data_IF_938281901651
#
_entry.id   IF_938281901651
#
_cell.length_a   1.000
_cell.length_b   1.000
_cell.length_c   1.000
_cell.angle_alpha   90.00
_cell.angle_beta   90.00
_cell.angle_gamma   90.00
#
_symmetry.space_group_name_H-M   'P 1'
#
loop_
_entity.id
_entity.type
_entity.pdbx_description
1 polymer ?
#
# COMPACT_ATOMS: atom_id res chain seq x y z
N UNK A 1 -31.04 7.37 2.17
CA UNK A 1 -30.10 7.82 3.04
C UNK A 1 -29.73 7.12 4.01
N UNK A 2 -30.60 5.45 4.63
CA UNK A 2 -29.96 4.77 5.50
C UNK A 2 -29.06 4.39 4.90
N UNK A 3 -28.85 3.72 3.31
CA UNK A 3 -27.52 3.32 3.48
C UNK A 3 -26.19 3.40 3.06
N UNK A 4 -26.51 5.05 2.89
CA UNK A 4 -25.18 5.66 3.10
C UNK A 4 -24.42 5.74 4.36
N UNK A 5 -24.81 5.27 5.66
CA UNK A 5 -24.54 5.68 6.75
C UNK A 5 -24.33 3.86 6.95
N UNK A 6 -24.58 2.50 6.31
CA UNK A 6 -24.56 1.87 6.26
C UNK A 6 -23.04 1.49 6.03
N UNK A 7 -22.67 1.88 4.68
CA UNK A 7 -21.39 1.75 3.67
C UNK A 7 -20.68 3.01 3.82
N UNK A 8 -20.48 3.76 5.00
CA UNK A 8 -19.47 4.41 5.03
C UNK A 8 -19.20 5.11 6.18
N UNK A 9 -19.90 3.83 7.65
CA UNK A 9 -19.62 4.29 8.98
C UNK A 9 -19.27 2.84 9.54
N UNK A 10 -18.04 2.37 9.36
CA UNK A 10 -17.79 1.03 9.91
C UNK A 10 -17.58 1.37 11.13
N UNK A 11 -17.13 2.31 11.98
CA UNK A 11 -17.58 2.41 13.24
C UNK A 11 -19.05 1.77 13.94
N UNK A 12 -20.17 2.13 13.27
CA UNK A 12 -21.41 1.41 13.87
C UNK A 12 -21.47 0.03 13.43
N UNK A 13 -21.60 -0.14 11.94
CA UNK A 13 -21.89 -1.60 12.30
C UNK A 13 -20.48 -2.82 12.34
N UNK A 14 -19.33 -2.38 12.62
CA UNK A 14 -18.62 -3.31 13.34
C UNK A 14 -19.15 -3.50 14.40
N UNK A 15 -19.63 -2.64 15.17
CA UNK A 15 -20.13 -2.74 16.58
C UNK A 15 -21.39 -3.71 16.75
N UNK A 16 -22.34 -4.23 15.30
CA UNK A 16 -23.42 -4.64 15.67
C UNK A 16 -23.14 -6.00 14.61
N UNK A 17 -23.26 -7.08 15.50
CA UNK A 17 -22.69 -8.40 14.68
C UNK A 17 -24.10 -8.92 13.48
N UNK A 18 -24.90 -8.61 13.94
CA UNK A 18 -26.40 -8.66 12.62
C UNK A 18 -26.05 -8.05 11.37
N UNK A 19 -25.67 -6.75 11.43
CA UNK A 19 -25.56 -6.03 10.24
C UNK A 19 -24.14 -6.00 9.78
N UNK A 20 -22.82 -6.75 10.76
CA UNK A 20 -21.58 -7.10 10.19
C UNK A 20 -21.97 -8.28 9.03
N UNK A 21 -22.96 -9.27 9.32
CA UNK A 21 -22.92 -10.45 8.68
C UNK A 21 -24.24 -10.22 7.67
N UNK A 22 -24.96 -9.23 7.64
CA UNK A 22 -25.65 -9.24 6.36
C UNK A 22 -24.87 -8.13 5.73
N UNK A 23 -24.01 -7.17 5.88
CA UNK A 23 -23.12 -6.29 5.00
C UNK A 23 -22.07 -7.45 4.30
N UNK A 24 -21.35 -8.38 4.90
CA UNK A 24 -20.67 -9.52 4.26
C UNK A 24 -21.05 -10.54 3.76
N UNK A 25 -22.75 -10.51 3.64
CA UNK A 25 -23.70 -11.51 3.27
C UNK A 25 -24.00 -10.83 1.81
N UNK A 26 -23.87 -9.23 1.78
CA UNK A 26 -24.46 -8.50 0.68
C UNK A 26 -23.27 -8.63 -0.34
N UNK A 27 -22.21 -8.32 0.32
CA UNK A 27 -21.06 -7.72 -0.16
C UNK A 27 -20.06 -9.40 -1.35
N UNK A 28 -20.67 -10.27 -0.06
CA UNK A 28 -20.43 -11.99 -1.04
C UNK A 28 -21.06 -12.52 -2.09
N UNK A 29 -22.28 -12.13 -1.78
CA UNK A 29 -23.58 -12.25 -3.77
C UNK A 29 -23.43 -11.43 -4.10
N UNK A 30 -24.16 -9.69 -4.24
CA UNK A 30 -24.32 -8.75 -4.81
C UNK A 30 -23.53 -7.94 -4.93
N UNK A 31 -22.85 -7.36 -4.00
CA UNK A 31 -21.84 -6.59 -4.31
C UNK A 31 -20.00 -6.49 -4.48
N UNK A 32 -19.91 -6.71 -6.01
CA UNK A 32 -18.86 -7.56 -6.45
C UNK A 32 -17.88 -5.88 -5.89
N UNK A 33 -16.75 -5.95 -5.84
CA UNK A 33 -16.34 -4.36 -5.77
C UNK A 33 -16.56 -3.68 -6.81
N UNK A 34 -16.37 -3.81 -8.42
CA UNK A 34 -16.80 -2.83 -9.16
C UNK A 34 -18.32 -2.37 -9.01
N UNK A 35 -19.29 -3.00 -8.58
CA UNK A 35 -20.53 -2.76 -7.98
C UNK A 35 -20.42 -1.51 -6.95
N UNK A 36 -19.62 -1.68 -6.17
CA UNK A 36 -19.67 -0.79 -5.41
C UNK A 36 -18.87 0.22 -5.82
N UNK A 37 -17.97 0.42 -6.52
CA UNK A 37 -17.33 1.86 -7.45
C UNK A 37 -18.52 2.09 -8.30
N UNK A 38 -19.06 1.77 -8.70
CA UNK A 38 -20.23 2.16 -9.44
C UNK A 38 -21.51 2.77 -8.55
N UNK A 39 -21.73 2.51 -7.62
CA UNK A 39 -22.52 2.96 -6.22
C UNK A 39 -22.37 4.09 -6.44
N UNK A 40 -20.68 4.86 -5.57
CA UNK A 40 -19.97 5.18 -5.21
C UNK A 40 -19.69 6.34 -5.96
N UNK A 41 -19.94 6.15 -7.89
CA UNK A 41 -20.13 7.58 -8.35
C UNK A 41 -21.58 7.66 -8.61
N UNK A 42 -22.58 7.54 -8.24
CA UNK A 42 -24.31 7.97 -7.86
C UNK A 42 -23.41 9.06 -7.39
N UNK A 43 -22.83 9.30 -6.13
CA UNK A 43 -22.61 10.42 -5.15
C UNK A 43 -22.77 11.75 -6.30
N UNK A 44 -22.47 11.74 -7.16
CA UNK A 44 -22.07 12.97 -8.12
C UNK A 44 -23.57 13.58 -8.66
N UNK A 45 -24.73 12.68 -9.08
CA UNK A 45 -25.77 12.54 -9.20
C UNK A 45 -26.61 13.13 -8.26
N UNK A 46 -26.41 12.28 -6.55
CA UNK A 46 -26.96 12.96 -5.59
C UNK A 46 -26.21 14.53 -5.02
N UNK A 47 -25.06 14.94 -5.25
CA UNK A 47 -24.49 16.34 -5.12
C UNK A 47 -25.66 17.13 -5.98
N UNK A 48 -25.58 16.62 -7.25
CA UNK A 48 -26.36 17.55 -8.14
C UNK A 48 -28.05 17.67 -8.02
N UNK A 49 -28.01 16.34 -7.58
CA UNK A 49 -29.75 16.72 -7.06
C UNK A 49 -29.61 17.40 -5.86
N UNK A 50 -29.04 17.10 -4.58
CA UNK A 50 -28.79 18.07 -3.78
C UNK A 50 -28.84 19.77 -3.98
N UNK A 51 -27.83 20.42 -4.94
CA UNK A 51 -27.61 21.57 -5.37
C UNK A 51 -29.33 22.46 -5.64
N UNK A 52 -29.82 21.26 -7.18
CA UNK A 52 -30.61 21.26 -7.56
C UNK A 52 -32.28 21.43 -6.62
N UNK A 53 -32.01 20.55 -5.68
CA UNK A 53 -33.12 20.85 -4.94
C UNK A 53 -33.16 22.36 -3.79
N UNK A 54 -31.88 22.41 -3.27
CA UNK A 54 -31.62 23.79 -2.71
C UNK A 54 -32.30 24.79 -3.03
N UNK A 55 -32.07 24.78 -4.28
CA UNK A 55 -32.58 25.88 -5.52
C UNK A 55 -34.09 25.99 -5.46
N UNK A 56 -34.37 24.86 -5.82
CA UNK A 56 -36.11 24.61 -5.82
C UNK A 56 -37.07 25.26 -4.71
N UNK A 57 -36.59 25.13 -3.62
CA UNK A 57 -36.98 25.12 -2.42
C UNK A 57 -37.12 27.20 -1.94
N UNK A 58 -38.88 26.99 -1.99
CA UNK A 58 -38.92 28.38 -1.83
C UNK A 58 -38.46 29.25 -0.88
N UNK A 59 -38.35 28.86 0.48
CA UNK A 59 -37.80 29.11 1.46
C UNK A 59 -36.43 29.26 1.61
N UNK A 60 -35.84 28.99 0.89
CA UNK A 60 -34.64 28.91 1.05
C UNK A 60 -33.75 29.51 -0.10
N UNK A 61 -34.23 29.02 -1.09
CA UNK A 61 -34.10 29.67 -2.81
C UNK A 61 -34.27 31.56 -2.53
N UNK A 62 -34.94 32.00 -1.79
CA UNK A 62 -35.24 33.25 -1.49
C UNK A 62 -34.35 34.01 -0.45
N UNK A 63 -33.57 33.12 -0.26
CA UNK A 63 -32.33 34.11 0.36
C UNK A 63 -31.26 34.14 -0.14
N UNK A 64 -30.71 35.66 -0.82
CA UNK A 64 -29.71 35.38 -1.86
C UNK A 64 -28.39 35.57 -1.03
N UNK A 65 -28.27 35.86 0.25
CA UNK A 65 -26.78 35.18 0.76
C UNK A 65 -26.58 34.25 0.71
N UNK A 66 -27.30 33.04 0.98
CA UNK A 66 -27.42 31.52 1.91
C UNK A 66 -26.72 31.35 -0.25
N UNK A 67 -27.80 31.47 -0.95
CA UNK A 67 -27.57 30.75 -2.40
C UNK A 67 -26.45 30.68 -2.70
N UNK A 68 -25.76 32.71 -2.39
CA UNK A 68 -24.46 32.82 -3.29
C UNK A 68 -23.46 32.35 -2.14
N UNK A 69 -23.45 31.97 -1.27
CA UNK A 69 -22.35 31.26 -0.14
C UNK A 69 -22.31 29.69 -0.42
N UNK A 70 -23.52 29.27 -1.06
CA UNK A 70 -23.68 27.60 -1.42
C UNK A 70 -23.32 27.41 -2.70
N UNK A 71 -23.40 28.65 -3.43
CA UNK A 71 -22.92 28.55 -4.90
C UNK A 71 -21.71 28.32 -4.84
N UNK A 72 -21.00 29.36 -4.25
CA UNK A 72 -19.44 29.59 -4.16
C UNK A 72 -18.72 28.34 -4.07
N UNK A 73 -19.41 27.63 -2.28
CA UNK A 73 -18.61 26.33 -1.97
C UNK A 73 -18.74 25.55 -2.98
N UNK A 74 -20.40 25.11 -3.24
CA UNK A 74 -20.03 24.15 -4.51
C UNK A 74 -18.96 24.00 -5.84
N UNK A 75 -19.14 25.34 -6.09
CA UNK A 75 -18.28 25.68 -7.07
C UNK A 75 -16.33 25.51 -7.41
N UNK A 76 -15.98 26.19 -5.85
CA UNK A 76 -14.89 26.17 -5.27
C UNK A 76 -14.53 24.52 -5.26
N UNK A 77 -15.57 23.69 -4.55
CA UNK A 77 -15.17 22.42 -4.40
C UNK A 77 -15.04 21.41 -5.71
N UNK A 78 -15.83 21.71 -6.60
CA UNK A 78 -15.98 21.60 -8.26
C UNK A 78 -14.76 21.54 -9.03
N UNK A 79 -14.55 23.10 -8.82
CA UNK A 79 -12.70 23.56 -9.34
C UNK A 79 -11.80 22.72 -8.81
N UNK A 80 -11.30 22.72 -7.42
CA UNK A 80 -10.49 21.76 -6.49
C UNK A 80 -10.36 20.61 -6.83
N UNK A 81 -11.53 19.82 -7.16
CA UNK A 81 -11.75 18.34 -7.39
C UNK A 81 -11.56 18.55 -8.73
N UNK A 82 -11.55 18.82 -10.01
CA UNK A 82 -11.54 18.61 -10.94
C UNK A 82 -9.76 19.18 -11.53
N UNK A 83 -9.68 20.08 -10.80
CA UNK A 83 -7.87 20.30 -10.93
C UNK A 83 -7.08 19.41 -10.57
N UNK A 84 -7.62 18.56 -9.52
CA UNK A 84 -6.61 17.62 -8.55
C UNK A 84 -6.93 16.73 -9.38
N UNK A 85 -7.78 15.99 -9.89
CA UNK A 85 -8.07 14.94 -10.93
C UNK A 85 -7.26 15.26 -12.72
N UNK A 86 -7.34 16.62 -12.87
CA UNK A 86 -6.15 16.84 -14.27
C UNK A 86 -4.55 16.39 -13.85
N UNK A 87 -4.18 17.08 -12.95
CA UNK A 87 -2.84 17.12 -12.22
C UNK A 87 -2.50 15.62 -11.96
N UNK A 88 -3.44 14.95 -11.19
CA UNK A 88 -3.55 13.56 -11.43
C UNK A 88 -2.99 12.61 -11.99
N UNK A 89 -4.12 12.68 -13.18
CA UNK A 89 -4.21 12.27 -14.72
C UNK A 89 -2.93 12.71 -15.81
N UNK A 90 -2.18 13.52 -15.41
CA UNK A 90 -0.58 13.77 -15.79
C UNK A 90 0.44 12.55 -15.20
N UNK A 91 0.33 12.78 -14.13
CA UNK A 91 1.62 12.29 -12.86
C UNK A 91 1.97 10.36 -13.23
N UNK A 92 1.80 9.95 -14.81
CA UNK A 92 1.83 8.74 -14.53
C UNK A 92 3.32 8.68 -15.71
N UNK A 93 3.80 7.96 -15.23
CA UNK A 93 4.55 7.16 -15.53
C UNK A 93 4.22 5.97 -16.47
N UNK A 94 5.13 5.44 -17.71
CA UNK A 94 4.60 4.39 -18.75
C UNK A 94 5.88 3.32 -18.27
N UNK A 95 5.93 1.96 -18.21
CA UNK A 95 6.32 1.03 -18.31
C UNK A 95 6.37 -0.27 -19.28
N UNK A 96 6.55 -1.15 -20.03
CA UNK A 96 6.86 -2.31 -20.26
C UNK A 96 7.00 -3.27 -19.34
N UNK A 97 6.35 -4.29 -19.47
CA UNK A 97 6.96 -5.74 -18.50
C UNK A 97 7.97 -6.30 -19.39
N UNK A 98 8.98 -6.59 -18.70
CA UNK A 98 10.14 -6.90 -18.98
C UNK A 98 10.34 -8.35 -18.71
N UNK A 99 9.70 -8.77 -17.60
CA UNK A 99 9.94 -10.04 -16.99
C UNK A 99 8.45 -10.51 -15.66
N UNK A 100 7.96 -11.98 -16.20
CA UNK A 100 6.95 -12.25 -15.28
C UNK A 100 6.83 -13.28 -15.14
N UNK A 101 7.75 -13.83 -13.84
CA UNK A 101 8.28 -14.80 -13.57
C UNK A 101 7.21 -15.54 -12.50
N UNK A 102 6.90 -16.70 -12.41
CA UNK A 102 6.36 -17.80 -11.40
C UNK A 102 7.28 -18.06 -10.44
N UNK A 103 7.43 -17.21 -9.24
CA UNK A 103 8.59 -17.79 -8.25
C UNK A 103 7.83 -18.78 -7.12
N UNK A 104 7.79 -20.14 -7.60
CA UNK A 104 6.55 -21.40 -6.91
C UNK A 104 5.18 -20.78 -6.91
N UNK A 105 4.10 -21.81 -6.18
CA UNK A 105 2.72 -21.48 -6.21
C UNK A 105 1.64 -20.52 -6.03
N UNK A 106 2.71 -19.54 -5.01
CA UNK A 106 1.54 -18.47 -4.62
C UNK A 106 2.54 -16.78 -4.94
N UNK A 107 3.28 -16.91 -6.10
CA UNK A 107 4.03 -15.21 -5.70
C UNK A 107 4.36 -15.21 -7.25
N UNK A 108 4.06 -14.01 -8.10
CA UNK A 108 5.47 -13.28 -8.96
C UNK A 108 6.12 -12.74 -8.75
N UNK A 109 7.34 -12.50 -9.63
CA UNK A 109 7.73 -11.52 -9.57
C UNK A 109 7.84 -11.13 -11.18
N UNK A 110 7.53 -9.85 -10.88
CA UNK A 110 7.38 -8.67 -12.02
C UNK A 110 8.22 -7.81 -12.08
N UNK A 111 8.74 -7.53 -12.89
CA UNK A 111 10.35 -6.38 -13.63
C UNK A 111 9.42 -5.57 -14.45
N UNK A 112 9.47 -4.59 -14.44
CA UNK A 112 8.92 -3.58 -15.52
C UNK A 112 10.18 -2.25 -15.76
N UNK A 113 10.26 -2.49 -17.84
CA UNK A 113 10.89 -1.53 -17.56
C UNK A 113 10.53 -0.25 -17.74
N UNK A 114 11.33 0.98 -17.27
CA UNK A 114 10.33 2.24 -17.52
C UNK A 114 10.58 2.96 -19.26
N UNK A 115 9.52 3.38 -20.13
CA UNK A 115 9.90 3.89 -21.26
C UNK A 115 10.41 4.63 -20.98
N UNK A 116 10.05 6.31 -20.55
CA UNK A 116 11.36 7.46 -20.54
C UNK A 116 12.60 7.20 -20.58
N UNK A 117 13.13 6.28 -19.44
CA UNK A 117 14.18 5.77 -19.15
C UNK A 117 14.53 5.37 -17.49
N UNK A 118 15.07 6.52 -17.00
CA UNK A 118 14.93 6.10 -15.58
C UNK A 118 14.11 7.24 -15.05
N UNK A 119 13.44 6.22 -13.85
CA UNK A 119 12.52 7.03 -13.07
C UNK A 119 12.68 7.14 -11.70
N UNK A 120 12.97 9.09 -10.84
CA UNK A 120 13.34 8.69 -9.56
C UNK A 120 12.54 7.66 -8.67
N UNK A 121 12.51 7.05 -8.54
CA UNK A 121 12.05 6.25 -7.44
C UNK A 121 13.01 5.91 -6.17
N UNK A 122 12.29 5.61 -5.49
CA UNK A 122 13.57 5.41 -4.04
C UNK A 122 13.46 3.88 -3.54
N UNK A 123 14.16 3.46 -3.07
CA UNK A 123 13.62 2.17 -2.21
C UNK A 123 12.69 2.61 -0.87
N UNK A 124 12.07 1.39 -1.31
CA UNK A 124 10.77 1.43 -0.52
C UNK A 124 9.40 2.09 -1.07
N UNK A 125 9.65 2.86 -1.60
CA UNK A 125 8.40 3.30 -2.58
C UNK A 125 7.58 2.27 -2.42
N UNK A 126 6.50 2.66 -3.40
CA UNK A 126 5.28 1.97 -3.93
C UNK A 126 4.51 2.30 -5.10
N UNK A 127 4.01 1.46 -5.77
CA UNK A 127 3.51 2.27 -6.97
C UNK A 127 2.03 1.76 -7.25
N UNK A 128 0.94 2.80 -7.98
CA UNK A 128 -0.19 1.68 -8.58
C UNK A 128 0.11 1.61 -9.73
N UNK A 129 -0.16 0.36 -10.35
CA UNK A 129 -0.55 -0.65 -11.17
C UNK A 129 -1.61 -0.86 -12.28
N UNK A 130 -1.66 -0.34 -13.45
CA UNK A 130 -2.66 -0.64 -14.39
C UNK A 130 -2.35 -1.34 -15.46
N UNK A 131 -3.09 -2.41 -16.16
CA UNK A 131 -2.72 -3.31 -17.03
C UNK A 131 -3.99 -2.36 -17.76
N UNK A 132 -3.60 -1.73 -18.91
CA UNK A 132 -5.01 -1.37 -20.18
C UNK A 132 -5.56 -2.14 -21.11
N UNK A 133 -4.19 -3.68 -21.13
CA UNK A 133 -4.41 -4.38 -22.57
C UNK A 133 -4.32 -5.49 -22.15
N UNK A 134 -4.57 -6.06 -21.38
CA UNK A 134 -4.44 -7.37 -20.93
C UNK A 134 -5.75 -8.30 -20.66
N UNK A 135 -6.27 -9.21 -21.23
CA UNK A 135 -7.50 -9.89 -21.32
C UNK A 135 -7.16 -10.59 -19.98
N UNK A 136 -8.54 -10.18 -19.38
CA UNK A 136 -8.36 -11.00 -17.71
C UNK A 136 -7.75 -10.58 -16.61
N UNK A 137 -7.51 -9.16 -17.04
CA UNK A 137 -7.31 -8.96 -15.50
C UNK A 137 -7.10 -7.05 -15.78
N UNK A 138 -8.02 -7.03 -14.27
CA UNK A 138 -8.23 -5.93 -14.03
C UNK A 138 -7.57 -4.49 -14.23
N UNK A 139 -8.45 -3.52 -14.88
CA UNK A 139 -7.41 -2.00 -15.96
C UNK A 139 -7.62 -0.85 -14.49
N UNK A 140 -7.86 -1.73 -13.68
CA UNK A 140 -7.91 -1.01 -11.79
C UNK A 140 -6.62 -0.45 -11.57
N UNK A 141 -5.80 0.68 -11.25
CA UNK A 141 -4.82 0.78 -10.39
C UNK A 141 -4.99 -0.17 -9.01
N UNK A 142 -3.78 -0.65 -8.81
CA UNK A 142 -3.63 -1.92 -7.77
C UNK A 142 -2.19 -1.35 -6.67
N UNK A 143 -1.79 -1.00 -5.72
CA UNK A 143 -0.76 -0.84 -5.06
C UNK A 143 0.15 -1.79 -4.56
N UNK A 144 1.44 -1.69 -5.36
CA UNK A 144 2.29 -2.77 -4.84
C UNK A 144 4.00 -1.77 -4.35
N UNK A 145 4.11 -2.18 -3.13
CA UNK A 145 5.58 -1.98 -3.24
C UNK A 145 7.04 -2.31 -3.66
N UNK A 146 7.37 -1.48 -4.04
CA UNK A 146 8.79 -2.43 -4.52
C UNK A 146 9.75 -2.59 -3.87
N UNK A 147 10.37 -4.12 -4.56
CA UNK A 147 10.86 -4.40 -4.11
C UNK A 147 12.69 -4.84 -4.80
N UNK A 148 12.89 -4.06 -5.97
CA UNK A 148 14.29 -3.52 -6.31
C UNK A 148 14.81 -2.55 -5.45
N UNK A 149 16.19 -2.43 -5.51
CA UNK A 149 16.56 -1.32 -4.93
C UNK A 149 16.94 -0.60 -6.21
N UNK A 150 16.95 1.23 -6.34
CA UNK A 150 17.39 1.68 -7.06
C UNK A 150 18.77 1.69 -7.80
N UNK A 151 19.95 1.36 -6.71
CA UNK A 151 21.28 1.31 -6.77
C UNK A 151 21.43 0.12 -7.66
N UNK A 152 20.75 -0.73 -7.72
CA UNK A 152 21.17 -1.74 -8.68
C UNK A 152 21.16 -1.87 -10.35
N UNK A 153 19.83 -1.45 -10.61
CA UNK A 153 19.03 -0.57 -12.04
C UNK A 153 18.36 0.16 -11.76
N UNK A 154 18.69 1.71 -11.74
CA UNK A 154 17.35 2.79 -12.23
C UNK A 154 16.68 2.85 -13.23
N UNK A 155 16.83 2.10 -14.16
CA UNK A 155 16.05 1.64 -15.30
C UNK A 155 14.97 0.83 -15.35
N UNK A 156 14.75 -0.20 -14.34
CA UNK A 156 14.22 -0.95 -14.11
C UNK A 156 13.22 -0.90 -12.22
N UNK A 157 12.23 -1.58 -12.39
CA UNK A 157 11.51 -1.74 -11.10
C UNK A 157 11.14 -3.23 -10.54
N UNK A 158 11.40 -3.56 -9.79
CA UNK A 158 10.32 -5.11 -9.25
C UNK A 158 10.13 -4.96 -8.30
N UNK A 159 8.70 -5.99 -8.84
CA UNK A 159 7.97 -6.25 -7.48
C UNK A 159 7.72 -7.86 -7.16
N UNK A 160 7.70 -7.81 -5.85
CA UNK A 160 7.29 -9.49 -5.51
C UNK A 160 6.16 -9.73 -4.80
N UNK A 161 4.96 -10.27 -5.48
CA UNK A 161 3.53 -10.40 -5.98
C UNK A 161 3.07 -11.31 -5.22
N UNK A 162 2.30 -11.34 -3.98
CA UNK A 162 1.50 -12.67 -3.40
C UNK A 162 0.26 -12.58 -3.83
N UNK A 163 -0.07 -13.97 -4.08
CA UNK A 163 -0.93 -14.48 -4.90
C UNK A 163 -2.22 -14.48 -3.83
N UNK A 164 -2.71 -13.02 -3.07
CA UNK A 164 -3.72 -13.14 -1.69
C UNK A 164 -5.23 -12.89 -2.52
N UNK A 165 -5.14 -12.01 -3.02
CA UNK A 165 -6.56 -11.99 -3.82
C UNK A 165 -7.17 -12.13 -5.35
N UNK A 166 -8.33 -11.82 -5.92
CA UNK A 166 -8.34 -12.10 -7.41
C UNK A 166 -7.32 -11.12 -8.04
N UNK A 167 -7.31 -10.06 -8.32
CA UNK A 167 -5.97 -9.22 -8.95
C UNK A 167 -5.28 -9.72 -8.88
N UNK A 168 -4.62 -10.12 -7.82
CA UNK A 168 -3.03 -10.72 -8.06
C UNK A 168 -2.95 -11.86 -8.24
N UNK A 169 -4.19 -12.82 -8.43
CA UNK A 169 -4.16 -13.80 -9.37
C UNK A 169 -4.00 -13.88 -10.79
N UNK A 170 -4.28 -12.79 -10.97
CA UNK A 170 -5.26 -12.38 -12.54
C UNK A 170 -3.15 -12.22 -13.30
N UNK A 171 -1.99 -11.93 -12.22
CA UNK A 171 -1.09 -11.26 -12.31
C UNK A 171 -0.52 -12.10 -13.82
N UNK A 172 -0.22 -13.66 -13.14
CA UNK A 172 0.12 -14.55 -13.96
C UNK A 172 0.37 -14.59 -15.30
N UNK A 173 -1.36 -13.73 -15.64
CA UNK A 173 -1.74 -13.67 -17.02
C UNK A 173 -1.34 -12.75 -17.96
N UNK A 174 -0.43 -11.53 -17.45
CA UNK A 174 0.09 -10.52 -17.63
C UNK A 174 1.71 -11.17 -18.66
N UNK A 175 1.31 -10.78 -19.87
CA UNK A 175 3.04 -11.11 -20.97
C UNK A 175 3.94 -10.07 -20.87
N UNK A 176 5.39 -10.73 -21.36
CA UNK A 176 6.45 -9.80 -21.38
C UNK A 176 6.08 -9.04 -22.67
N UNK A 177 6.03 -7.83 -22.53
CA UNK A 177 5.67 -6.84 -23.48
C UNK A 177 4.47 -6.01 -23.06
N UNK A 178 3.98 -6.16 -22.32
CA UNK A 178 2.66 -5.54 -21.77
C UNK A 178 2.85 -4.26 -21.23
N UNK A 179 2.15 -3.12 -22.00
CA UNK A 179 2.14 -1.59 -21.30
C UNK A 179 1.67 -1.47 -19.65
N UNK A 180 2.31 -0.84 -18.80
CA UNK A 180 2.19 -0.78 -17.39
C UNK A 180 2.07 0.89 -17.28
N UNK A 181 0.18 1.42 -16.72
CA UNK A 181 0.61 2.66 -15.93
C UNK A 181 0.76 2.51 -14.85
N UNK A 182 2.17 3.36 -14.54
CA UNK A 182 2.85 3.50 -13.60
C UNK A 182 2.06 4.87 -12.83
N UNK A 183 1.22 4.81 -11.42
CA UNK A 183 0.81 6.14 -10.67
C UNK A 183 1.92 6.08 -9.33
N UNK A 184 2.44 7.37 -9.22
CA UNK A 184 3.78 7.39 -8.33
C UNK A 184 5.25 7.68 -8.45
N UNK A 185 6.16 7.67 -8.14
CA UNK A 185 6.30 7.13 -7.08
C UNK A 185 6.09 7.92 -5.48
N UNK A 186 5.43 6.64 -4.67
CA UNK A 186 4.75 6.97 -3.50
C UNK A 186 5.72 6.14 -2.36
N UNK A 187 6.05 6.87 -1.16
CA UNK A 187 6.83 6.37 -0.27
C UNK A 187 7.57 7.41 0.44
N UNK A 188 7.90 6.90 1.51
CA UNK A 188 8.41 8.08 2.84
C UNK A 188 9.62 7.07 3.52
N UNK A 189 9.91 6.05 3.28
CA UNK A 189 11.04 4.78 4.42
C UNK A 189 12.38 5.61 4.11
N UNK A 190 12.83 5.20 2.55
CA UNK A 190 14.02 5.66 1.84
C UNK A 190 14.56 7.07 2.76
N UNK A 191 13.99 8.33 2.95
CA UNK A 191 14.35 9.38 3.13
C UNK A 191 14.99 8.75 5.16
N UNK A 192 14.11 8.09 5.92
CA UNK A 192 14.02 7.94 7.23
C UNK A 192 15.40 6.70 7.07
N UNK A 193 15.63 6.07 6.21
CA UNK A 193 16.51 5.48 6.15
C UNK A 193 18.13 6.16 6.34
N UNK A 194 17.67 6.94 5.32
CA UNK A 194 18.76 8.01 4.50
C UNK A 194 19.23 9.35 6.55
N UNK A 195 18.39 9.67 6.55
CA UNK A 195 18.39 10.75 7.53
C UNK A 195 18.89 9.80 9.24
N UNK A 196 18.97 8.75 9.13
CA UNK A 196 19.08 7.55 10.28
C UNK A 196 20.31 7.72 10.70
N UNK A 197 20.91 7.52 11.96
CA UNK A 197 22.88 7.38 12.22
C UNK A 197 22.56 6.92 13.40
N UNK A 198 20.96 6.23 13.68
CA UNK A 198 21.20 4.87 14.57
C UNK A 198 20.58 3.47 13.55
N UNK A 199 20.75 2.48 14.45
CA UNK A 199 20.48 1.47 13.67
C UNK A 199 19.04 1.29 13.92
N UNK A 200 18.35 0.28 12.67
CA UNK A 200 17.03 0.49 11.79
C UNK A 200 17.02 -0.47 11.67
N UNK A 201 15.78 -1.41 12.83
CA UNK A 201 14.88 -2.64 12.64
C UNK A 201 13.97 -2.27 11.14
N UNK A 202 13.73 -3.78 10.64
CA UNK A 202 12.84 -3.37 9.43
C UNK A 202 12.28 -4.68 10.06
N UNK A 203 10.59 -4.25 10.21
CA UNK A 203 10.06 -5.31 10.57
C UNK A 203 9.17 -5.62 9.50
N UNK A 204 9.08 -6.25 8.81
CA UNK A 204 8.41 -6.98 7.95
C UNK A 204 6.92 -8.07 8.43
N UNK A 205 6.07 -8.37 7.54
CA UNK A 205 4.91 -9.09 7.79
C UNK A 205 4.09 -9.46 6.68
N UNK A 206 4.30 -10.35 6.63
CA UNK A 206 3.49 -11.16 5.13
C UNK A 206 4.10 -10.85 4.09
N UNK A 207 3.39 -10.09 3.41
CA UNK A 207 3.72 -9.20 1.89
C UNK A 207 4.14 -7.65 1.92
N UNK A 208 4.41 -7.61 3.68
CA UNK A 208 5.18 -6.23 4.13
C UNK A 208 6.29 -6.16 4.13
N UNK A 209 7.22 -7.79 3.60
CA UNK A 209 8.28 -7.19 3.52
C UNK A 209 9.55 -6.89 2.07
N UNK A 210 8.24 -6.32 0.88
CA UNK A 210 8.94 -6.05 -0.48
C UNK A 210 9.69 -5.06 -0.06
N UNK A 211 9.00 -3.89 0.66
CA UNK A 211 9.40 -2.29 0.86
C UNK A 211 10.83 -2.22 1.11
N UNK A 212 10.67 -3.77 2.26
CA UNK A 212 11.86 -3.67 3.89
C UNK A 212 13.33 -4.45 2.85
N UNK A 213 12.85 -5.19 1.80
CA UNK A 213 14.10 -5.83 1.27
C UNK A 213 14.38 -4.55 0.18
N UNK A 214 13.80 -4.01 -0.52
CA UNK A 214 13.90 -2.74 -1.26
C UNK A 214 15.04 -2.03 -0.29
N UNK A 215 14.50 -1.16 0.75
CA UNK A 215 15.84 -0.54 1.95
C UNK A 215 16.59 -1.13 1.88
N UNK A 216 16.79 -2.51 2.26
CA UNK A 216 18.06 -3.17 3.17
C UNK A 216 18.90 -3.49 1.68
N UNK A 217 18.36 -3.70 0.29
CA UNK A 217 19.34 -3.97 -0.34
C UNK A 217 19.74 -2.32 -0.79
N UNK A 218 19.52 -1.41 -0.77
CA UNK A 218 19.86 0.13 -0.92
C UNK A 218 20.82 -0.07 -0.01
N UNK A 219 20.86 -0.28 1.01
CA UNK A 219 21.50 0.44 2.47
C UNK A 219 22.40 -0.22 3.05
N UNK A 220 22.62 -2.09 2.35
CA UNK A 220 23.39 -3.11 3.09
C UNK A 220 24.61 -2.77 2.75
N UNK A 221 25.66 -2.85 4.05
CA UNK A 221 26.84 -2.24 3.78
C UNK A 221 27.38 -0.48 4.36
N UNK A 222 26.13 0.14 4.19
CA UNK A 222 26.45 1.55 4.60
C UNK A 222 25.50 1.79 6.21
N UNK A 223 24.18 0.82 5.83
CA UNK A 223 23.77 1.55 7.51
C UNK A 223 23.73 0.04 8.75
N UNK A 224 23.57 0.47 9.41
CA UNK A 224 23.53 -1.02 10.48
C UNK A 224 21.50 -1.27 10.65
N UNK A 225 21.51 -2.37 9.86
CA UNK A 225 19.89 -2.76 9.72
C UNK A 225 20.04 -4.27 9.74
N UNK A 226 18.72 -4.31 10.13
CA UNK A 226 18.41 -5.51 11.12
C UNK A 226 16.63 -6.09 10.64
N UNK A 227 16.78 -7.00 9.57
CA UNK A 227 15.48 -7.44 8.88
C UNK A 227 14.64 -8.21 10.06
N UNK A 228 13.21 -8.27 10.50
CA UNK A 228 13.08 -9.38 10.93
C UNK A 228 11.40 -9.35 9.75
N UNK A 229 11.44 -10.07 9.79
CA UNK A 229 10.25 -10.74 8.38
C UNK A 229 9.78 -12.12 9.52
N UNK A 230 8.54 -12.00 9.32
CA UNK A 230 7.33 -13.14 9.44
C UNK A 230 6.41 -13.71 7.96
N UNK A 231 6.43 -14.69 7.95
CA UNK A 231 5.71 -15.09 6.72
C UNK A 231 5.19 -16.03 5.92
N UNK A 232 4.66 -17.04 5.62
CA UNK A 232 4.27 -18.54 4.97
C UNK A 232 5.77 -18.57 3.86
N UNK A 233 6.04 -17.46 2.96
CA UNK A 233 7.13 -17.47 2.43
C UNK A 233 7.85 -17.49 2.51
N UNK A 234 8.74 -17.43 3.50
CA UNK A 234 10.37 -17.67 3.86
C UNK A 234 10.62 -18.35 3.68
N UNK A 235 10.22 -20.27 3.05
CA UNK A 235 11.51 -21.21 2.44
C UNK A 235 11.08 -20.41 1.11
N UNK A 236 10.74 -19.68 0.20
CA UNK A 236 10.97 -19.51 -0.96
C UNK A 236 12.20 -19.49 -1.46
N UNK A 237 12.70 -20.00 -2.26
CA UNK A 237 14.08 -20.31 -3.22
C UNK A 237 14.79 -19.01 -3.06
N UNK A 238 13.71 -17.98 -4.14
CA UNK A 238 14.16 -16.65 -4.60
C UNK A 238 14.26 -15.23 -3.11
N UNK A 239 13.43 -15.56 -2.23
CA UNK A 239 13.49 -14.94 -1.00
C UNK A 239 15.16 -15.65 -0.26
N UNK A 240 15.30 -16.65 -0.21
CA UNK A 240 16.49 -17.28 0.60
C UNK A 240 17.72 -16.72 -0.18
N UNK A 241 17.67 -17.06 -1.57
CA UNK A 241 18.97 -16.09 -2.36
C UNK A 241 19.17 -14.76 -1.79
N UNK A 242 18.11 -13.91 -1.77
CA UNK A 242 18.29 -12.40 -1.28
C UNK A 242 18.53 -12.16 0.08
N UNK A 243 18.28 -12.95 1.17
CA UNK A 243 18.19 -12.78 2.67
C UNK A 243 19.73 -13.37 2.67
N UNK A 244 20.07 -14.02 1.88
CA UNK A 244 21.97 -14.92 1.81
C UNK A 244 22.83 -13.69 1.23
N UNK A 245 22.12 -12.91 0.18
CA UNK A 245 23.09 -11.47 0.12
C UNK A 245 22.82 -10.66 0.94
N UNK A 246 22.39 -10.62 1.86
CA UNK A 246 21.81 -9.40 2.25
C UNK A 246 22.56 -9.65 3.74
N UNK A 247 22.43 -11.20 4.24
CA UNK A 247 23.45 -11.40 5.52
C UNK A 247 24.88 -11.02 4.66
N UNK A 248 25.16 -11.92 3.71
CA UNK A 248 27.02 -11.02 3.19
C UNK A 248 27.35 -9.79 3.16
N UNK A 249 26.30 -8.81 2.70
CA UNK A 249 26.71 -7.29 2.90
C UNK A 249 26.35 -6.93 4.01
N UNK A 250 26.04 -7.70 5.63
CA UNK A 250 26.37 -7.22 6.54
C UNK A 250 24.87 -7.03 7.68
N UNK A 251 23.85 -6.80 6.71
CA UNK A 251 22.38 -6.69 6.92
C UNK A 251 22.51 -8.16 8.00
N UNK A 252 21.80 -7.69 9.66
CA UNK A 252 21.30 -9.31 10.70
C UNK A 252 19.63 -9.53 9.86
N UNK A 253 19.42 -10.73 10.13
CA UNK A 253 18.45 -11.48 9.50
C UNK A 253 17.83 -12.11 9.97
N UNK A 254 16.52 -11.69 10.46
CA UNK A 254 15.88 -12.91 11.17
C UNK A 254 14.71 -13.47 10.92
N UNK A 255 14.33 -14.39 10.67
CA UNK A 255 13.26 -14.94 9.98
C UNK A 255 12.31 -16.35 10.57
N UNK A 256 10.93 -16.42 10.30
CA UNK A 256 10.60 -17.39 10.73
C UNK A 256 8.92 -17.45 10.06
N UNK A 257 8.29 -18.93 10.17
CA UNK A 257 7.14 -18.46 9.47
C UNK A 257 5.85 -17.94 10.23
N UNK A 258 6.02 -18.30 11.34
CA UNK A 258 4.81 -17.50 12.59
C UNK A 258 5.41 -16.30 13.40
N UNK A 259 4.72 -15.65 14.04
CA UNK A 259 4.95 -14.66 14.52
C UNK A 259 5.84 -14.27 15.53
N UNK A 260 6.85 -13.51 16.06
CA UNK A 260 8.00 -13.47 17.09
C UNK A 260 6.92 -13.05 18.16
N UNK A 261 7.39 -13.96 18.93
CA UNK A 261 6.63 -13.72 20.46
C UNK A 261 7.71 -12.88 21.11
N UNK A 262 7.34 -12.06 22.49
CA UNK A 262 8.26 -11.13 23.28
C UNK A 262 9.63 -12.36 23.84
N UNK A 263 9.55 -13.27 23.51
CA UNK A 263 11.05 -13.58 24.07
C UNK A 263 11.67 -13.95 22.43
N UNK A 264 10.83 -14.41 21.67
CA UNK A 264 12.06 -14.24 20.10
C UNK A 264 12.70 -12.84 20.38
N UNK A 265 11.92 -11.64 20.51
CA UNK A 265 11.94 -10.29 20.14
C UNK A 265 13.43 -10.11 21.22
N UNK A 266 13.49 -10.60 22.37
CA UNK A 266 14.07 -10.06 23.05
C UNK A 266 15.59 -10.94 22.58
N UNK A 267 15.38 -12.13 22.56
CA UNK A 267 16.80 -13.11 21.63
C UNK A 267 17.55 -12.41 20.30
N UNK A 268 16.40 -11.57 20.01
CA UNK A 268 17.27 -11.08 18.23
C UNK A 268 17.28 -9.66 18.57
N UNK A 269 16.37 -8.73 19.61
CA UNK A 269 17.08 -7.21 19.19
C UNK A 269 18.08 -7.18 20.23
N UNK A 270 19.10 -6.59 20.13
CA UNK A 270 20.49 -6.00 20.78
C UNK A 270 20.04 -5.00 21.66
N UNK A 271 20.53 -5.36 22.43
CA UNK A 271 21.17 -3.92 23.87
C UNK A 271 20.77 -2.74 23.04
N UNK A 272 21.73 -2.67 22.40
CA UNK A 272 21.87 -1.01 21.25
C UNK A 272 20.88 -0.73 20.41
N UNK A 273 20.63 -2.02 20.20
CA UNK A 273 19.08 -1.29 19.16
C UNK A 273 17.89 -1.15 19.85
N UNK A 274 17.59 -1.81 21.18
CA UNK A 274 16.67 -1.42 22.22
C UNK A 274 17.05 0.06 22.76
N UNK A 275 17.75 0.45 22.71
CA UNK A 275 18.31 1.87 23.35
C UNK A 275 18.04 3.11 22.58
N UNK A 276 18.74 2.72 21.81
CA UNK A 276 18.37 4.04 20.10
C UNK A 276 17.93 3.54 18.92
N UNK A 277 17.68 2.34 18.69
CA UNK A 277 17.11 1.88 17.16
C UNK A 277 15.87 2.87 16.93
N UNK A 278 15.35 2.63 15.72
CA UNK A 278 14.18 2.52 14.80
C UNK A 278 14.06 1.19 14.07
N UNK A 279 12.59 1.58 14.35
CA UNK A 279 11.60 0.18 13.72
C UNK A 279 10.87 0.77 13.10
N UNK A 280 11.20 0.10 11.58
CA UNK A 280 9.63 0.33 10.19
C UNK A 280 9.06 -0.62 10.57
N UNK A 281 8.12 -0.92 10.72
CA UNK A 281 7.41 -2.05 10.79
C UNK A 281 6.07 -1.38 9.50
N UNK A 282 6.25 -2.80 8.46
CA UNK A 282 5.13 -3.24 7.13
C UNK A 282 4.36 -4.35 7.42
N UNK A 283 2.89 -4.24 7.10
CA UNK A 283 2.27 -5.54 7.54
C UNK A 283 0.76 -4.83 7.24
N UNK A 284 -0.05 -5.68 7.76
CA UNK A 284 -1.57 -5.50 7.90
C UNK A 284 -2.02 -4.79 9.11
N UNK A 285 -2.79 -3.46 9.39
CA UNK A 285 -3.19 -2.71 10.14
C UNK A 285 -3.44 -3.54 11.53
N UNK A 286 -3.96 -4.67 11.61
CA UNK A 286 -4.03 -4.93 13.32
C UNK A 286 -2.95 -6.13 13.43
N UNK A 287 -2.37 -6.35 12.74
CA UNK A 287 -0.77 -7.10 13.09
C UNK A 287 -0.13 -6.37 13.58
N UNK A 288 0.20 -4.88 12.70
CA UNK A 288 0.86 -3.68 13.24
C UNK A 288 0.76 -3.33 14.43
N UNK A 289 -0.87 -3.04 15.20
CA UNK A 289 -1.16 -2.79 16.05
C UNK A 289 0.02 -3.90 17.16
N UNK A 290 -0.20 -4.85 16.99
CA UNK A 290 0.30 -5.95 17.82
C UNK A 290 1.55 -5.88 18.15
N UNK A 291 2.30 -5.92 16.98
CA UNK A 291 3.86 -6.07 16.50
C UNK A 291 4.01 -4.40 17.83
N UNK A 292 3.65 -3.50 17.64
CA UNK A 292 3.43 -2.37 17.95
C UNK A 292 3.43 -2.58 19.93
N UNK A 293 2.39 -3.04 20.56
CA UNK A 293 1.89 -3.47 21.56
C UNK A 293 3.46 -3.83 22.32
N UNK A 294 4.22 -4.76 21.89
CA UNK A 294 4.95 -5.76 22.11
C UNK A 294 6.38 -5.00 22.06
N UNK A 295 6.60 -4.13 21.22
CA UNK A 295 8.16 -3.38 20.80
C UNK A 295 8.34 -2.86 22.36
N UNK A 296 6.43 -1.93 22.37
CA UNK A 296 6.38 -0.74 23.48
C UNK A 296 6.60 -1.23 25.00
N UNK A 297 6.11 -2.73 25.22
CA UNK A 297 6.35 -3.17 26.22
C UNK A 297 8.19 -4.09 26.24
N UNK A 298 8.95 -3.96 25.24
CA UNK A 298 9.96 -4.04 25.65
C UNK A 298 11.14 -3.15 25.67
N UNK A 299 10.55 -1.82 25.60
CA UNK A 299 11.68 -0.18 26.26
C UNK A 299 11.13 0.57 24.37
N UNK A 300 11.01 0.20 23.55
CA UNK A 300 10.94 1.07 22.60
C UNK A 300 9.84 1.80 22.89
N UNK A 301 10.41 3.48 22.40
CA UNK A 301 9.38 4.56 22.63
C UNK A 301 8.59 4.64 21.21
N UNK A 302 7.23 5.43 21.73
CA UNK A 302 6.60 6.20 20.83
C UNK A 302 7.10 6.25 19.17
N UNK A 303 7.86 7.30 19.38
CA UNK A 303 8.31 7.88 18.48
C UNK A 303 9.24 7.63 17.79
N UNK A 304 9.84 6.46 18.12
CA UNK A 304 11.01 5.52 17.35
C UNK A 304 10.29 3.97 16.50
N UNK A 305 9.21 4.39 16.59
CA UNK A 305 7.70 3.01 15.53
C UNK A 305 7.38 3.86 14.12
N UNK A 306 8.00 3.72 13.62
CA UNK A 306 7.09 4.60 12.30
C UNK A 306 6.22 2.71 11.95
N UNK A 307 5.41 2.95 11.44
CA UNK A 307 4.30 2.47 10.61
C UNK A 307 3.69 2.74 9.10
N UNK A 308 3.72 1.58 8.23
CA UNK A 308 2.90 1.87 6.69
C UNK A 308 2.25 0.79 7.13
N UNK A 309 0.28 0.40 6.40
CA UNK A 309 -0.47 -0.24 6.73
C UNK A 309 -0.73 -0.51 5.61
N UNK A 310 -0.58 -1.77 5.06
CA UNK A 310 -1.22 -1.90 3.91
C UNK A 310 -2.77 -2.45 3.90
N UNK A 311 -3.46 -2.05 3.20
CA UNK A 311 -4.34 -2.36 2.91
C UNK A 311 -4.44 -3.20 1.93
N UNK A 312 -4.61 -4.78 2.30
CA UNK A 312 -4.98 -5.71 1.84
C UNK A 312 -6.50 -6.46 1.65
#
# INVERSE_FOLDING_TARGET
MANAVLFLSGWLVDRLLFLKRFKTWIEGRLLNHQVTMWIHRLNFVVIALIWLHVHLIPRLGIVPGFRLTFDIYTGVTIILYCWWKLKVSRSYSTAIVKENISLGSSMQKLTLQFKAGKENYRAGDFYFLAFKRVKGVSKEPHPFSVSSAPRNNPHEVSFMIHQLGDFTRQIIKVPVGAKVKLEGPFGLFDREVQNSEVPLILYGLGSGVAPLISLAQQYAGTKQLHLIWSGPQINNPSYQKILGELKKKGVKVDVQIHRFLATDLIRIISSNELKQGKVIIVGSASRILDVRRRLRKLGFSKDRLIDERLTL
#
